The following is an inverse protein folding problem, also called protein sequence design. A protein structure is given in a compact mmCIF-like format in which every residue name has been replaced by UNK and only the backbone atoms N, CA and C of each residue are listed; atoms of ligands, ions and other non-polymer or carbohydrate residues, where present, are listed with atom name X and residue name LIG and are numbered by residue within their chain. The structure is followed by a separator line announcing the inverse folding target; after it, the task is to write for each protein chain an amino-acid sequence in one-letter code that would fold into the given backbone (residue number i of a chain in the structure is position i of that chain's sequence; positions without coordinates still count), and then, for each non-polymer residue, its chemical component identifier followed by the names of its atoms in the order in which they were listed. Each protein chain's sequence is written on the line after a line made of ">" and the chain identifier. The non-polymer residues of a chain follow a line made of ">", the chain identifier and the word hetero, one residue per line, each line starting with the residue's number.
data_IF_466234248950
#
_entry.id   IF_466234248950
#
_cell.length_a   1.000
_cell.length_b   1.000
_cell.length_c   1.000
_cell.angle_alpha   90.00
_cell.angle_beta   90.00
_cell.angle_gamma   90.00
#
_symmetry.space_group_name_H-M   'P 1'
#
loop_
_entity.id
_entity.type
_entity.pdbx_description
1 polymer ?
#
# COMPACT_ATOMS: atom_id res chain seq x y z
N UNK A 1 -17.69 7.91 1.70
CA UNK A 1 -17.03 7.67 0.42
C UNK A 1 -15.95 8.52 -0.68
N UNK A 2 -15.99 9.83 -0.37
CA UNK A 2 -15.16 10.53 -1.04
C UNK A 2 -14.17 10.85 -0.32
N UNK A 3 -14.23 11.11 1.29
CA UNK A 3 -13.03 11.05 1.71
C UNK A 3 -12.26 9.52 1.97
N UNK A 4 -12.66 8.28 1.79
CA UNK A 4 -12.24 7.33 2.50
C UNK A 4 -11.79 6.90 0.76
N UNK A 5 -12.25 7.00 -0.30
CA UNK A 5 -11.19 6.97 -1.46
C UNK A 5 -9.89 8.10 -1.80
N UNK A 6 -10.71 9.07 -1.28
CA UNK A 6 -8.99 10.28 -1.22
C UNK A 6 -8.14 9.67 -0.67
N UNK A 7 -8.37 8.69 0.89
CA UNK A 7 -7.31 9.11 1.42
C UNK A 7 -6.44 7.51 1.25
N UNK A 8 -7.26 6.29 0.62
CA UNK A 8 -6.60 5.38 -0.03
C UNK A 8 -6.41 5.64 -1.24
N UNK A 9 -6.45 6.58 -1.83
CA UNK A 9 -5.62 7.06 -3.29
C UNK A 9 -4.08 7.13 -2.53
N UNK A 10 -4.38 8.25 -1.55
CA UNK A 10 -3.28 8.55 -1.02
C UNK A 10 -1.95 7.71 -0.68
N UNK A 11 -2.70 6.75 0.32
CA UNK A 11 -1.65 5.94 0.31
C UNK A 11 -1.67 4.57 -0.52
N UNK A 12 -2.39 4.68 -1.67
CA UNK A 12 -2.10 4.23 -2.75
C UNK A 12 -0.43 4.74 -3.43
N UNK A 13 -0.86 6.09 -3.58
CA UNK A 13 0.30 6.40 -4.02
C UNK A 13 1.90 6.23 -3.09
N UNK A 14 2.21 5.78 -2.24
CA UNK A 14 3.20 5.41 -1.42
C UNK A 14 3.20 4.16 -2.17
N UNK A 15 2.92 3.14 -2.68
CA UNK A 15 3.07 2.19 -3.24
C UNK A 15 4.15 2.42 -4.14
N UNK A 16 4.53 3.40 -5.05
CA UNK A 16 4.99 3.56 -6.31
C UNK A 16 6.49 3.85 -5.24
N UNK A 17 6.57 3.95 -4.30
CA UNK A 17 7.52 4.40 -3.35
C UNK A 17 8.55 3.00 -2.91
N UNK A 18 7.87 1.66 -2.62
CA UNK A 18 8.19 0.77 -2.68
C UNK A 18 8.27 0.17 -4.01
N UNK A 19 7.94 -0.10 -4.71
CA UNK A 19 8.49 -0.32 -6.31
C UNK A 19 9.62 0.36 -6.60
N UNK A 20 9.74 1.62 -6.48
CA UNK A 20 11.14 2.24 -6.94
C UNK A 20 12.12 1.90 -6.41
N UNK A 21 12.12 1.64 -4.54
CA UNK A 21 13.03 1.07 -4.08
C UNK A 21 13.45 -0.66 -4.07
N UNK A 22 12.84 -1.31 -5.33
CA UNK A 22 12.79 -2.65 -5.48
C UNK A 22 13.59 -2.59 -6.49
N UNK A 23 13.26 -1.82 -7.25
CA UNK A 23 13.81 -1.48 -8.96
C UNK A 23 15.49 -0.64 -8.55
N UNK A 24 15.39 0.13 -7.60
CA UNK A 24 17.03 0.48 -7.16
C UNK A 24 17.74 -0.70 -6.71
N UNK A 25 17.15 -1.83 -5.75
CA UNK A 25 17.37 -3.10 -5.44
C UNK A 25 18.03 -3.97 -6.38
N UNK A 26 17.85 -4.06 -7.61
CA UNK A 26 17.62 -4.32 -8.90
C UNK A 26 19.01 -4.31 -9.89
N UNK A 27 18.71 -2.64 -9.72
CA UNK A 27 20.14 -1.98 -10.51
C UNK A 27 21.45 -2.18 -9.55
N UNK A 28 21.35 -1.91 -8.38
CA UNK A 28 22.01 -2.25 -7.61
C UNK A 28 22.85 -3.88 -6.79
N UNK A 29 22.05 -4.37 -8.09
CA UNK A 29 22.22 -6.22 -8.23
C UNK A 29 22.13 -6.58 -6.24
N UNK A 30 21.31 -6.35 -5.63
CA UNK A 30 21.43 -6.14 -4.64
C UNK A 30 20.18 -7.01 -3.76
N UNK A 31 20.36 -8.43 -4.01
CA UNK A 31 18.99 -9.35 -3.94
C UNK A 31 18.63 -9.30 -2.83
N UNK A 32 19.19 -9.00 -1.69
CA UNK A 32 18.57 -8.27 -0.21
C UNK A 32 17.47 -7.59 -0.44
N UNK A 33 18.28 -6.41 -0.40
CA UNK A 33 17.00 -5.53 -0.53
C UNK A 33 15.65 -5.42 -1.49
N UNK A 34 16.06 -6.23 -2.79
CA UNK A 34 14.76 -6.72 -3.63
C UNK A 34 13.75 -7.55 -2.83
N UNK A 35 14.11 -8.44 -1.99
CA UNK A 35 13.59 -9.56 -1.36
C UNK A 35 12.58 -8.42 -0.09
N UNK A 36 13.58 -7.81 0.61
CA UNK A 36 12.92 -7.33 1.49
C UNK A 36 12.01 -6.16 1.20
N UNK A 37 12.35 -5.12 0.51
CA UNK A 37 11.08 -4.21 -0.34
C UNK A 37 10.11 -4.87 -1.48
N UNK A 38 10.38 -6.23 -1.90
CA UNK A 38 9.16 -6.62 -2.60
C UNK A 38 7.73 -7.46 -1.23
N UNK A 39 8.63 -7.79 -0.26
CA UNK A 39 8.38 -8.61 0.85
C UNK A 39 7.11 -7.03 1.51
N UNK A 40 8.03 -6.39 1.81
CA UNK A 40 7.30 -4.76 2.49
C UNK A 40 6.33 -4.42 1.51
N UNK A 41 6.40 -4.60 0.05
CA UNK A 41 5.56 -4.28 -0.86
C UNK A 41 4.22 -5.12 -0.88
N UNK A 42 4.50 -6.28 -0.55
CA UNK A 42 3.22 -7.41 -0.79
C UNK A 42 2.28 -7.16 0.73
N UNK A 43 3.03 -7.17 1.48
CA UNK A 43 2.28 -6.81 3.01
C UNK A 43 1.73 -5.32 2.88
N UNK A 44 2.24 -4.58 2.44
CA UNK A 44 1.41 -3.08 2.52
C UNK A 44 -0.05 -2.72 1.40
N UNK A 45 0.37 -3.84 0.39
CA UNK A 45 -1.07 -3.94 -0.55
C UNK A 45 -2.09 -4.67 0.40
N UNK A 46 -1.73 -5.76 1.66
CA UNK A 46 -2.72 -7.00 2.06
C UNK A 46 -3.14 -5.72 3.37
N UNK A 47 -2.14 -5.11 3.65
CA UNK A 47 -2.75 -3.77 4.08
C UNK A 47 -3.93 -2.72 4.00
N UNK A 48 -3.37 -2.37 2.76
CA UNK A 48 -4.56 -1.72 2.30
C UNK A 48 -5.79 -1.98 1.97
N UNK A 49 -5.83 -3.66 1.56
CA UNK A 49 -7.35 -3.99 1.16
C UNK A 49 -7.78 -4.02 2.51
N UNK A 50 -7.09 -4.37 3.71
CA UNK A 50 -7.66 -4.82 4.91
C UNK A 50 -8.34 -3.69 5.33
N UNK A 51 -7.90 -2.49 5.04
CA UNK A 51 -8.01 -0.89 5.65
C UNK A 51 -9.28 -0.70 4.65
N UNK A 52 -9.17 -0.62 3.12
CA UNK A 52 -10.25 -0.61 2.68
C UNK A 52 -11.60 -0.79 2.96
N UNK A 53 -11.88 -2.70 3.37
CA UNK A 53 -13.00 -2.86 3.69
C UNK A 53 -13.38 -2.37 5.27
N UNK A 54 -12.26 -2.45 6.10
CA UNK A 54 -12.86 -1.71 7.61
C UNK A 54 -13.19 -0.56 7.57
N UNK A 55 -12.70 0.82 6.72
CA UNK A 55 -12.92 2.45 6.39
C UNK A 55 -14.46 1.95 5.57
N UNK A 56 -14.47 0.94 5.07
CA UNK A 56 -16.25 0.98 3.93
C UNK A 56 -16.84 0.74 5.13
N UNK A 57 -16.66 -0.62 6.22
CA UNK A 57 -17.44 -1.11 6.37
C UNK A 57 -17.79 -0.17 7.97
N UNK A 58 -16.85 0.99 8.13
CA UNK A 58 -17.21 1.37 9.39
C UNK A 58 -17.92 2.75 8.74
N UNK A 59 -17.82 3.64 7.77
CA UNK A 59 -19.05 4.45 6.91
C UNK A 59 -20.18 3.93 7.17
N UNK A 60 -21.01 3.11 6.79
CA UNK A 60 -21.49 2.08 6.34
C UNK A 60 -22.39 1.74 8.01
N UNK A 61 -22.19 1.37 9.08
CA UNK A 61 -22.38 1.55 10.36
C UNK A 61 -23.01 2.56 10.90
N UNK A 62 -21.83 3.84 10.37
CA UNK A 62 -21.74 5.15 10.94
C UNK A 62 -23.26 6.32 10.91
N UNK A 63 -24.08 5.70 9.20
CA UNK A 63 -24.75 5.83 8.92
C UNK A 63 -24.18 7.40 8.26
N UNK A 64 -23.29 8.19 7.59
CA UNK A 64 -23.05 9.15 7.25
C UNK A 64 -23.26 9.21 6.09
#
# INVERSE_FOLDING_TARGET
>A
MDKVRSTIRLLALFSIYFIYKAIMGVIDDNTNEVTIWSLITFVYVISLVIAYFVLTRWEKEQKI
#
